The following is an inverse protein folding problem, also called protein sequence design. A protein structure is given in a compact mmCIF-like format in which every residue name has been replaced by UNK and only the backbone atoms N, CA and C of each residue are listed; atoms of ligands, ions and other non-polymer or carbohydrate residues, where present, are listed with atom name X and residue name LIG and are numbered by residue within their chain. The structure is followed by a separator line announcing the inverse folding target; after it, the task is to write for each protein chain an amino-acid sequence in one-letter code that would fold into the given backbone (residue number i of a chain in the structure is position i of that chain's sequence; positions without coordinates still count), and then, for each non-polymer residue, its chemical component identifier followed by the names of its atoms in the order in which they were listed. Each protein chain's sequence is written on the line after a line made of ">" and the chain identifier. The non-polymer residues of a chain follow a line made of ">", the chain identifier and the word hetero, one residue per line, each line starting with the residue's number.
data_IF_195759502609
#
_entry.id   IF_195759502609
#
_cell.length_a   1.000
_cell.length_b   1.000
_cell.length_c   1.000
_cell.angle_alpha   90.00
_cell.angle_beta   90.00
_cell.angle_gamma   90.00
#
_symmetry.space_group_name_H-M   'P 1'
#
loop_
_entity.id
_entity.type
_entity.pdbx_description
1 polymer ?
#
# COMPACT_ATOMS: atom_id res chain seq x y z
N UNK A 1 68.57 34.70 -16.08
CA UNK A 1 68.90 35.89 -16.71
C UNK A 1 67.99 35.45 -17.89
N UNK A 2 67.34 37.09 -17.85
CA UNK A 2 66.99 38.04 -17.22
C UNK A 2 64.62 38.02 -17.36
N UNK A 3 64.32 38.50 -16.81
CA UNK A 3 63.44 40.00 -16.62
C UNK A 3 63.03 40.71 -17.94
N UNK A 4 61.28 40.72 -17.63
CA UNK A 4 60.87 42.16 -17.89
C UNK A 4 59.45 42.02 -17.30
N UNK A 5 59.75 43.48 -16.46
CA UNK A 5 58.37 43.60 -15.80
C UNK A 5 57.20 44.41 -17.32
N UNK A 6 56.05 44.46 -16.67
CA UNK A 6 55.22 44.98 -17.48
C UNK A 6 53.72 45.32 -16.84
N UNK A 7 53.98 46.45 -15.74
CA UNK A 7 52.48 47.19 -15.61
C UNK A 7 51.72 48.04 -16.61
N UNK A 8 50.51 47.73 -16.46
CA UNK A 8 49.74 49.20 -17.20
C UNK A 8 48.12 48.82 -16.37
N UNK A 9 47.67 50.22 -16.03
CA UNK A 9 47.05 50.09 -15.23
C UNK A 9 45.33 50.93 -16.11
N UNK A 10 44.02 51.11 -15.46
CA UNK A 10 42.99 51.91 -15.91
C UNK A 10 41.56 51.24 -16.71
N UNK A 11 40.75 50.91 -16.90
CA UNK A 11 40.11 51.86 -16.34
C UNK A 11 38.39 51.51 -16.24
N UNK A 12 38.04 51.80 -15.15
CA UNK A 12 36.80 51.39 -14.39
C UNK A 12 35.96 52.02 -15.56
N UNK A 13 34.56 51.25 -16.07
CA UNK A 13 33.65 51.69 -16.49
C UNK A 13 32.27 51.00 -15.93
N UNK A 14 31.82 51.66 -15.26
CA UNK A 14 29.87 51.77 -14.24
C UNK A 14 29.57 51.57 -15.75
N UNK A 15 28.69 50.46 -15.80
CA UNK A 15 27.21 50.19 -16.22
C UNK A 15 26.29 49.72 -15.25
N UNK A 16 25.04 50.19 -15.17
CA UNK A 16 24.23 49.69 -14.30
C UNK A 16 23.07 49.31 -15.19
N UNK A 17 22.60 47.97 -14.97
CA UNK A 17 21.98 47.03 -16.04
C UNK A 17 20.53 46.59 -15.29
N UNK A 18 19.75 47.42 -14.73
CA UNK A 18 18.54 46.71 -14.08
C UNK A 18 17.81 45.84 -15.08
N UNK A 19 17.71 43.95 -14.82
CA UNK A 19 16.83 43.66 -15.70
C UNK A 19 16.06 42.61 -14.32
N UNK A 20 14.86 42.50 -14.03
CA UNK A 20 14.10 41.87 -13.17
C UNK A 20 13.98 40.69 -14.14
N UNK A 21 14.15 39.62 -13.64
CA UNK A 21 13.87 38.49 -13.05
C UNK A 21 13.01 37.78 -12.27
N UNK A 22 11.77 37.47 -12.34
CA UNK A 22 10.85 36.75 -11.12
C UNK A 22 11.40 35.29 -11.31
N UNK A 23 11.75 34.91 -10.27
CA UNK A 23 12.55 33.80 -9.85
C UNK A 23 11.42 33.58 -8.96
N UNK A 24 10.40 32.87 -8.61
CA UNK A 24 9.91 31.72 -7.68
C UNK A 24 10.54 30.64 -7.02
N UNK A 25 11.40 31.32 -6.55
CA UNK A 25 12.13 30.41 -5.61
C UNK A 25 11.49 30.36 -4.36
N UNK A 26 11.08 28.87 -3.82
CA UNK A 26 9.83 28.62 -2.95
C UNK A 26 10.96 28.93 -1.33
N UNK A 27 10.59 30.37 -0.65
CA UNK A 27 11.32 30.87 0.46
C UNK A 27 10.37 30.09 1.41
N UNK A 28 11.25 29.24 2.40
CA UNK A 28 10.66 28.62 3.89
C UNK A 28 10.29 29.57 4.34
N UNK A 29 8.95 30.01 4.57
CA UNK A 29 8.52 30.71 5.62
C UNK A 29 8.94 30.21 6.87
N UNK A 30 9.70 30.87 7.82
CA UNK A 30 10.37 30.51 9.52
C UNK A 30 8.98 30.63 10.35
N UNK A 31 8.03 31.27 10.47
CA UNK A 31 6.51 31.79 10.74
C UNK A 31 5.79 30.32 11.15
N UNK A 32 5.79 29.95 12.45
CA UNK A 32 4.85 29.05 12.62
C UNK A 32 3.12 28.68 12.40
N UNK A 33 3.33 29.71 11.44
CA UNK A 33 1.69 29.61 11.01
C UNK A 33 1.22 27.84 10.51
N UNK A 34 -0.14 27.46 11.33
CA UNK A 34 -0.60 26.38 11.00
C UNK A 34 -1.22 26.66 9.07
N UNK A 35 -0.22 25.47 8.40
CA UNK A 35 -1.18 26.02 6.66
C UNK A 35 -2.20 25.86 6.93
N UNK A 36 -3.16 26.37 6.25
CA UNK A 36 -4.42 26.25 5.61
C UNK A 36 -4.59 24.54 4.66
N UNK A 37 -5.34 24.11 5.55
CA UNK A 37 -5.73 22.97 5.04
C UNK A 37 -5.85 22.75 3.32
N UNK A 38 -5.48 21.76 2.94
CA UNK A 38 -4.79 21.77 1.67
C UNK A 38 -6.17 22.01 0.06
N UNK A 39 -5.74 22.28 -0.33
CA UNK A 39 -7.21 23.06 -1.25
C UNK A 39 -7.72 21.28 -1.97
N UNK A 40 -8.73 21.22 -2.68
CA UNK A 40 -9.07 20.26 -3.35
C UNK A 40 -7.92 19.80 -4.30
N UNK A 41 -8.64 18.13 -4.26
CA UNK A 41 -7.61 17.27 -4.60
C UNK A 41 -8.16 16.25 -5.95
N UNK A 42 -7.26 16.55 -6.91
CA UNK A 42 -8.07 15.00 -7.83
C UNK A 42 -7.11 14.15 -7.53
N UNK A 43 -8.19 12.93 -7.03
CA UNK A 43 -7.56 11.92 -6.95
C UNK A 43 -7.65 10.38 -7.70
N UNK A 44 -8.33 10.79 -8.70
CA UNK A 44 -8.91 10.06 -10.13
C UNK A 44 -9.72 11.28 -11.10
N UNK A 45 -9.34 10.90 -12.75
CA UNK A 45 -9.73 11.78 -13.50
C UNK A 45 -11.32 12.06 -13.41
N UNK A 46 -11.43 13.24 -13.42
CA UNK A 46 -12.68 13.30 -12.63
C UNK A 46 -13.30 13.46 -11.51
N UNK A 47 -12.35 12.69 -10.44
CA UNK A 47 -12.44 12.75 -9.29
C UNK A 47 -11.70 13.26 -8.09
N UNK A 48 -12.86 14.60 -7.97
CA UNK A 48 -11.80 15.88 -7.01
C UNK A 48 -12.30 15.45 -5.59
N UNK A 49 -11.75 15.55 -4.18
CA UNK A 49 -12.08 15.59 -3.07
C UNK A 49 -11.96 17.20 -2.53
N UNK A 50 -12.72 17.17 -1.60
CA UNK A 50 -12.86 18.40 -0.96
C UNK A 50 -12.29 18.44 0.32
N UNK A 51 -10.91 19.24 1.01
CA UNK A 51 -10.93 18.73 2.28
C UNK A 51 -12.46 19.33 3.29
N UNK A 52 -12.57 18.98 4.58
CA UNK A 52 -13.63 18.78 5.27
C UNK A 52 -12.28 19.65 7.09
N UNK A 53 -12.66 21.10 7.01
CA UNK A 53 -12.36 21.94 7.71
C UNK A 53 -12.40 21.18 9.40
N UNK A 54 -13.50 20.78 9.93
CA UNK A 54 -13.84 20.06 11.14
C UNK A 54 -12.53 18.82 11.12
N UNK A 55 -12.75 18.42 10.41
CA UNK A 55 -12.15 17.14 10.26
C UNK A 55 -10.37 16.91 10.02
N UNK A 56 -9.94 18.17 9.23
CA UNK A 56 -8.68 18.51 9.61
C UNK A 56 -8.28 19.01 11.14
N UNK A 57 -9.15 19.92 11.92
CA UNK A 57 -9.23 20.29 13.05
C UNK A 57 -8.64 19.24 14.32
N UNK A 58 -9.29 18.36 14.03
CA UNK A 58 -9.11 16.68 14.43
C UNK A 58 -8.33 16.33 14.50
N UNK A 59 -7.31 16.31 13.46
CA UNK A 59 -6.03 15.73 13.72
C UNK A 59 -4.67 16.25 14.82
N UNK A 60 -3.94 14.86 15.08
CA UNK A 60 -2.93 15.78 16.07
C UNK A 60 -2.20 16.43 15.25
N UNK A 61 -1.68 17.75 16.27
CA UNK A 61 -1.02 18.81 16.33
C UNK A 61 -0.12 18.39 15.23
N UNK A 62 0.94 17.89 15.48
CA UNK A 62 2.08 17.27 15.09
C UNK A 62 1.57 16.95 13.73
N UNK A 63 0.51 16.25 12.86
CA UNK A 63 0.53 15.94 11.96
C UNK A 63 -0.16 17.08 11.01
N UNK A 64 -1.10 17.89 11.55
CA UNK A 64 -1.46 19.23 11.46
C UNK A 64 -0.68 20.36 10.98
N UNK A 65 0.83 20.24 11.69
CA UNK A 65 1.91 21.03 11.79
C UNK A 65 2.42 20.70 10.35
N UNK A 66 2.35 19.11 10.27
CA UNK A 66 3.98 18.40 9.43
C UNK A 66 2.94 18.63 8.12
N UNK A 67 1.13 18.99 7.91
CA UNK A 67 0.70 18.31 6.74
C UNK A 67 0.91 17.81 6.10
N UNK A 68 1.28 16.34 6.34
CA UNK A 68 1.80 15.20 6.15
C UNK A 68 1.65 13.99 6.95
N UNK A 69 0.93 12.59 5.97
CA UNK A 69 0.93 11.76 6.72
C UNK A 69 2.10 10.54 5.97
N UNK A 70 2.96 10.10 6.88
CA UNK A 70 3.96 9.38 6.40
C UNK A 70 3.54 7.58 6.37
N UNK A 71 2.92 6.92 4.89
CA UNK A 71 2.55 6.01 4.49
C UNK A 71 3.59 5.27 4.41
N UNK A 72 3.82 3.88 4.97
CA UNK A 72 4.75 2.51 4.48
C UNK A 72 3.80 1.71 3.38
N UNK A 73 4.39 1.46 2.22
CA UNK A 73 3.79 0.39 1.68
C UNK A 73 4.35 -0.92 1.25
N UNK A 74 4.58 -1.96 0.77
CA UNK A 74 5.02 -2.93 -0.10
C UNK A 74 4.95 -2.98 -1.46
N UNK A 75 5.61 -2.08 -2.17
CA UNK A 75 5.11 -2.44 -3.97
C UNK A 75 6.69 -3.38 -4.00
N UNK A 76 6.11 -4.15 -5.39
CA UNK A 76 5.14 -3.75 -5.70
C UNK A 76 3.74 -5.34 -5.22
N UNK A 77 2.47 -4.92 -5.29
CA UNK A 77 1.50 -5.95 -4.83
C UNK A 77 0.38 -5.37 -5.74
N UNK A 78 -0.24 -5.50 -7.24
CA UNK A 78 -1.49 -5.10 -7.56
C UNK A 78 -2.41 -5.81 -7.72
N UNK A 79 -3.39 -5.00 -7.41
CA UNK A 79 -3.69 -3.53 -7.53
C UNK A 79 -4.08 -3.01 -6.54
N UNK A 80 -2.98 -3.20 -5.25
CA UNK A 80 -3.13 -2.16 -4.21
C UNK A 80 -2.33 -1.33 -3.74
N UNK A 81 -0.98 -1.31 -4.16
CA UNK A 81 0.16 -0.94 -4.65
C UNK A 81 0.83 -1.46 -5.89
N UNK A 82 1.55 -0.52 -6.38
CA UNK A 82 2.53 -0.45 -7.52
C UNK A 82 3.30 0.27 -8.42
N UNK A 83 4.01 0.18 -9.20
CA UNK A 83 4.44 1.22 -10.27
C UNK A 83 3.83 1.74 -11.09
N UNK A 84 3.05 3.03 -11.22
CA UNK A 84 2.65 3.42 -12.39
C UNK A 84 3.31 3.03 -14.28
N UNK A 85 4.70 2.68 -13.80
CA UNK A 85 4.99 1.82 -15.23
C UNK A 85 6.45 1.59 -15.21
N UNK A 86 6.58 0.39 -15.71
CA UNK A 86 8.15 -0.19 -16.10
C UNK A 86 9.12 1.35 -15.33
N UNK A 87 10.10 1.10 -14.76
CA UNK A 87 10.98 2.02 -14.01
C UNK A 87 10.60 3.20 -13.40
N UNK A 88 9.21 2.93 -12.94
CA UNK A 88 9.05 4.64 -12.60
C UNK A 88 8.83 3.92 -10.60
N UNK A 89 9.20 4.95 -10.18
CA UNK A 89 9.38 5.42 -8.34
C UNK A 89 7.62 5.64 -8.49
N UNK A 90 7.07 6.23 -8.86
CA UNK A 90 5.66 6.72 -8.57
C UNK A 90 4.79 5.48 -8.53
N UNK A 91 4.24 5.69 -7.14
CA UNK A 91 3.54 4.52 -6.86
C UNK A 91 1.60 4.87 -7.50
N UNK A 92 1.15 3.94 -7.31
CA UNK A 92 -0.22 4.02 -7.80
C UNK A 92 -0.93 2.49 -7.19
N UNK A 93 -2.43 2.51 -7.44
CA UNK A 93 -3.13 1.12 -6.92
C UNK A 93 -4.34 1.89 -6.03
N UNK A 94 -4.88 0.76 -5.11
CA UNK A 94 -6.48 0.47 -4.70
C UNK A 94 -5.77 2.08 -3.68
N UNK A 95 -4.71 1.43 -2.47
CA UNK A 95 -4.00 1.60 -1.06
C UNK A 95 -4.22 3.05 -1.78
N UNK A 96 -2.87 3.63 -2.50
CA UNK A 96 -2.49 5.01 -3.08
C UNK A 96 -3.69 5.80 -3.22
N UNK A 97 -5.11 5.52 -3.51
CA UNK A 97 -5.89 6.57 -4.38
C UNK A 97 -6.65 6.83 -3.33
N UNK A 98 -7.21 5.52 -2.37
CA UNK A 98 -7.73 5.76 -1.05
C UNK A 98 -6.77 6.47 0.37
N UNK A 99 -5.86 6.50 0.40
CA UNK A 99 -5.01 7.20 1.13
C UNK A 99 -4.73 8.92 0.07
N UNK A 100 -4.48 9.19 -0.68
CA UNK A 100 -4.60 10.26 -1.01
C UNK A 100 -6.38 11.18 -1.02
N UNK A 101 -7.31 10.31 -1.35
CA UNK A 101 -8.71 10.45 -0.82
C UNK A 101 -8.57 11.50 0.13
N UNK A 102 -8.61 9.82 1.89
CA UNK A 102 -8.30 10.32 2.93
C UNK A 102 -7.76 11.16 3.13
N UNK A 103 -6.36 11.59 2.45
CA UNK A 103 -5.66 13.04 3.11
C UNK A 103 -6.23 14.25 2.57
N UNK A 104 -7.00 14.46 1.48
CA UNK A 104 -7.36 15.12 1.00
C UNK A 104 -8.50 15.84 1.60
N UNK A 105 -9.63 14.50 2.27
CA UNK A 105 -10.67 15.17 3.09
C UNK A 105 -9.92 15.62 4.62
N UNK A 106 -9.11 14.99 5.08
CA UNK A 106 -7.97 15.71 6.31
C UNK A 106 -7.36 17.08 6.11
N UNK A 107 -7.41 17.41 4.70
CA UNK A 107 -6.62 18.44 3.99
C UNK A 107 -5.17 18.52 4.45
N UNK A 108 -4.64 16.91 3.96
CA UNK A 108 -3.21 16.63 4.38
C UNK A 108 -2.59 15.63 3.64
N UNK A 109 -1.61 15.72 3.48
CA UNK A 109 -0.90 14.60 2.10
C UNK A 109 -0.62 13.29 2.79
N UNK A 110 -1.16 12.25 2.15
CA UNK A 110 -0.47 11.05 2.43
C UNK A 110 0.59 10.51 1.73
N UNK A 111 1.96 10.63 1.98
CA UNK A 111 3.36 10.39 1.78
C UNK A 111 3.40 9.02 1.32
N UNK A 112 3.34 8.33 0.80
CA UNK A 112 3.65 6.81 0.44
C UNK A 112 5.40 6.54 0.18
N UNK A 113 5.82 5.60 0.41
CA UNK A 113 7.53 5.23 0.53
C UNK A 113 7.58 3.83 0.97
N UNK A 114 8.30 3.22 -0.29
CA UNK A 114 8.46 1.49 -0.27
C UNK A 114 8.84 1.01 1.12
N UNK A 115 8.46 0.07 1.75
CA UNK A 115 9.18 -0.58 2.90
C UNK A 115 8.68 -2.06 2.59
N UNK A 116 9.48 -3.02 3.01
CA UNK A 116 9.26 -4.52 2.89
C UNK A 116 8.30 -4.94 4.08
N UNK A 117 7.24 -5.38 3.78
CA UNK A 117 6.24 -5.87 4.19
C UNK A 117 6.63 -6.31 5.67
N UNK A 118 7.03 -7.34 6.05
CA UNK A 118 8.01 -7.74 7.27
C UNK A 118 8.28 -6.83 8.27
N UNK A 119 8.83 -5.83 7.49
CA UNK A 119 9.34 -4.07 8.52
C UNK A 119 8.36 -3.55 8.62
N UNK A 120 7.01 -3.93 7.84
CA UNK A 120 6.56 -2.30 7.89
C UNK A 120 6.05 -1.85 9.68
N UNK A 121 5.69 -3.13 10.37
CA UNK A 121 4.78 -2.83 11.62
C UNK A 121 6.60 -2.34 12.70
N UNK A 122 7.53 -3.13 12.77
CA UNK A 122 8.56 -2.29 13.13
C UNK A 122 9.02 -0.86 12.56
N UNK A 123 8.75 -0.91 11.66
CA UNK A 123 9.67 0.70 11.32
C UNK A 123 7.89 1.59 12.07
N UNK A 124 7.11 1.56 11.99
CA UNK A 124 5.91 2.24 12.39
C UNK A 124 6.19 2.23 14.05
N UNK A 125 6.62 1.28 14.99
CA UNK A 125 7.07 1.45 16.49
C UNK A 125 8.51 2.05 16.39
N UNK A 126 9.05 2.33 15.95
CA UNK A 126 10.20 2.96 15.40
C UNK A 126 9.95 4.55 15.27
N UNK A 127 8.51 5.10 15.01
CA UNK A 127 8.29 6.28 14.44
C UNK A 127 9.05 6.80 12.78
N UNK A 128 8.99 5.92 12.41
CA UNK A 128 9.58 6.27 10.73
C UNK A 128 8.53 6.24 10.20
N UNK A 129 7.12 6.21 10.20
CA UNK A 129 5.92 6.11 9.53
C UNK A 129 4.98 6.35 10.80
N UNK A 130 3.93 6.70 10.01
CA UNK A 130 2.82 6.90 11.15
C UNK A 130 1.42 6.08 11.08
N UNK A 131 1.53 5.45 9.41
CA UNK A 131 0.27 4.84 9.19
C UNK A 131 1.01 3.71 8.25
N UNK A 132 0.66 2.57 8.15
CA UNK A 132 1.00 1.09 7.08
C UNK A 132 -0.40 1.06 6.14
N UNK A 133 -0.64 1.58 4.51
CA UNK A 133 -1.10 1.40 3.96
C UNK A 133 -0.47 0.29 2.66
N UNK A 134 -0.50 -1.36 2.47
CA UNK A 134 -0.10 -2.26 2.22
C UNK A 134 -1.15 -3.64 2.84
N UNK A 135 -2.14 -3.48 1.75
CA UNK A 135 -3.23 -5.09 1.41
C UNK A 135 -3.47 -5.19 3.15
N UNK A 136 -2.99 -4.62 4.04
CA UNK A 136 -2.53 -5.46 5.14
C UNK A 136 -3.40 -5.71 6.08
N UNK A 137 -3.56 -7.38 6.19
CA UNK A 137 -4.90 -7.81 7.40
C UNK A 137 -5.22 -7.49 8.47
N UNK A 138 -6.02 -6.59 9.17
CA UNK A 138 -6.28 -6.58 10.49
C UNK A 138 -6.35 -7.58 11.06
N UNK A 139 -4.87 -7.87 12.29
CA UNK A 139 -4.95 -9.41 12.80
C UNK A 139 -4.89 -8.70 14.62
N UNK A 140 -5.25 -9.14 15.48
CA UNK A 140 -5.38 -9.10 17.34
C UNK A 140 -3.93 -8.97 17.23
N UNK A 141 -3.21 -10.10 16.82
CA UNK A 141 -1.60 -9.97 16.90
C UNK A 141 -0.74 -8.73 15.99
N UNK A 142 -1.50 -7.97 15.27
CA UNK A 142 -0.90 -6.84 14.88
C UNK A 142 -1.46 -5.67 15.72
N UNK A 143 -2.46 -5.48 15.73
CA UNK A 143 -3.42 -4.60 16.91
C UNK A 143 -2.19 -4.30 17.96
N UNK A 144 -1.26 -5.67 18.51
CA UNK A 144 -0.27 -5.32 19.67
C UNK A 144 0.32 -4.06 19.28
N UNK A 145 0.60 -3.43 18.37
CA UNK A 145 1.61 -3.07 17.46
C UNK A 145 1.27 -1.79 16.79
N UNK A 146 -0.22 -1.64 16.10
CA UNK A 146 -0.93 -0.63 15.73
C UNK A 146 -2.55 -0.61 16.18
N UNK A 147 -2.57 0.23 15.67
CA UNK A 147 -4.82 0.25 15.79
C UNK A 147 -4.82 0.24 14.22
N UNK A 148 -5.74 -0.32 13.87
CA UNK A 148 -6.37 -0.73 12.11
C UNK A 148 -7.60 0.22 12.08
N UNK A 149 -7.48 1.20 11.08
CA UNK A 149 -8.81 1.48 10.32
C UNK A 149 -9.06 0.29 9.18
N UNK A 150 -10.21 -0.29 9.42
CA UNK A 150 -10.76 -1.04 7.77
C UNK A 150 -11.23 -0.47 7.02
N UNK A 151 -10.54 -0.86 5.82
CA UNK A 151 -11.06 -0.01 4.31
C UNK A 151 -12.01 -1.39 3.84
N UNK A 152 -11.56 -2.52 3.71
CA UNK A 152 -11.90 -3.55 2.91
C UNK A 152 -11.92 -4.84 3.19
N UNK A 153 -12.82 -5.70 2.25
CA UNK A 153 -12.55 -7.46 2.79
C UNK A 153 -12.23 -8.39 1.76
N UNK A 154 -11.33 -9.16 2.22
CA UNK A 154 -10.43 -9.88 0.96
C UNK A 154 -10.26 -10.89 1.39
N UNK A 155 -10.48 -12.04 0.77
CA UNK A 155 -9.84 -12.92 1.39
C UNK A 155 -8.79 -13.47 0.58
N UNK A 156 -8.15 -15.12 0.45
CA UNK A 156 -6.73 -15.61 0.46
C UNK A 156 -7.34 -16.14 -1.20
N UNK A 157 -6.58 -16.44 -2.30
CA UNK A 157 -6.48 -17.45 -3.24
C UNK A 157 -5.29 -17.57 -3.81
N UNK A 158 -5.27 -18.61 -4.92
CA UNK A 158 -3.86 -19.43 -5.38
C UNK A 158 -3.68 -18.33 -6.85
N UNK A 159 -2.65 -18.43 -6.88
CA UNK A 159 -2.04 -17.93 -8.33
C UNK A 159 -1.39 -19.24 -8.88
N UNK A 160 -1.53 -19.95 -9.85
CA UNK A 160 -1.11 -21.05 -10.70
C UNK A 160 -0.41 -20.84 -12.06
N UNK A 161 -0.23 -21.62 -12.52
CA UNK A 161 0.12 -21.60 -14.19
C UNK A 161 -0.81 -21.44 -14.65
N UNK A 162 -1.00 -20.95 -16.41
CA UNK A 162 -2.05 -21.23 -16.64
C UNK A 162 -2.42 -22.30 -17.16
N UNK A 163 -4.07 -22.72 -17.34
CA UNK A 163 -4.43 -23.83 -17.16
C UNK A 163 -4.41 -24.93 -16.09
N UNK A 164 -3.67 -24.59 -14.83
CA UNK A 164 -3.99 -25.46 -13.47
C UNK A 164 -3.32 -26.85 -13.68
N UNK A 165 -2.10 -26.89 -14.20
CA UNK A 165 -1.01 -28.15 -14.77
C UNK A 165 -1.58 -29.42 -13.69
N UNK A 166 -1.47 -28.82 -12.28
CA UNK A 166 -1.28 -29.23 -11.06
C UNK A 166 -2.88 -29.93 -10.40
N UNK A 167 -3.67 -29.30 -11.37
CA UNK A 167 -5.23 -29.25 -10.81
C UNK A 167 -5.67 -29.26 -9.22
N UNK A 168 -5.00 -28.03 -8.78
CA UNK A 168 -5.18 -27.70 -7.74
C UNK A 168 -6.90 -27.21 -7.58
N UNK A 169 -7.83 -27.81 -6.62
CA UNK A 169 -8.94 -27.37 -6.40
C UNK A 169 -9.54 -27.14 -5.04
N UNK A 170 -8.44 -28.15 -4.24
CA UNK A 170 -8.86 -28.01 -2.90
C UNK A 170 -7.41 -28.07 -2.32
N UNK A 171 -7.29 -27.30 -0.60
CA UNK A 171 -5.83 -26.94 -0.23
C UNK A 171 -4.93 -28.12 -0.03
N UNK A 172 -5.84 -29.58 0.23
CA UNK A 172 -4.70 -30.64 0.54
C UNK A 172 -4.35 -31.35 -0.82
N UNK A 173 -4.54 -30.69 -2.09
CA UNK A 173 -3.95 -30.34 -3.48
C UNK A 173 -2.43 -29.84 -3.65
N UNK A 174 -1.72 -29.31 -2.51
CA UNK A 174 -0.70 -28.79 -2.05
C UNK A 174 0.41 -29.20 -1.58
N UNK A 175 -0.55 -30.24 -0.68
CA UNK A 175 0.08 -31.35 -0.02
C UNK A 175 1.42 -32.22 -0.61
N UNK A 176 2.63 -31.79 0.15
CA UNK A 176 4.28 -32.64 -0.56
C UNK A 176 4.55 -31.88 -1.62
N UNK A 177 3.58 -30.64 -2.15
CA UNK A 177 4.28 -29.37 -2.90
C UNK A 177 4.86 -28.27 -2.56
N UNK A 178 5.84 -27.74 -3.38
CA UNK A 178 6.68 -26.28 -3.33
C UNK A 178 5.18 -25.47 -3.57
N UNK A 179 4.85 -24.28 -2.53
CA UNK A 179 4.13 -22.91 -2.60
C UNK A 179 5.13 -21.91 -2.20
N UNK A 180 5.11 -21.19 -3.05
CA UNK A 180 5.26 -19.90 -2.50
C UNK A 180 4.58 -18.79 -1.66
N UNK A 181 5.04 -17.87 -1.25
CA UNK A 181 4.34 -16.90 -0.39
C UNK A 181 4.93 -15.96 0.38
N UNK A 182 4.43 -14.68 0.38
CA UNK A 182 5.40 -13.33 0.94
C UNK A 182 5.42 -13.23 2.45
N UNK A 183 7.03 -13.54 2.58
CA UNK A 183 7.50 -13.89 4.42
C UNK A 183 6.70 -12.44 4.98
N UNK A 184 6.08 -13.22 6.29
CA UNK A 184 5.44 -11.68 6.99
C UNK A 184 4.24 -11.83 6.90
N UNK A 185 3.42 -12.39 5.65
CA UNK A 185 1.95 -11.93 5.61
C UNK A 185 1.01 -12.95 6.47
N UNK A 186 -0.26 -12.70 6.24
CA UNK A 186 -1.11 -13.60 6.86
C UNK A 186 -1.33 -14.76 6.02
N UNK A 187 -0.98 -14.91 5.12
CA UNK A 187 -1.15 -16.38 3.84
C UNK A 187 -0.06 -17.15 4.10
N UNK A 188 1.05 -15.90 4.81
CA UNK A 188 2.36 -17.79 5.04
C UNK A 188 1.93 -18.41 7.19
N UNK A 189 0.83 -17.58 7.43
CA UNK A 189 0.28 -18.04 8.45
C UNK A 189 -0.34 -18.95 8.96
N UNK A 190 -1.25 -18.74 7.79
CA UNK A 190 -2.14 -19.77 7.03
C UNK A 190 -1.80 -20.98 6.21
N UNK A 191 -0.87 -20.89 5.50
CA UNK A 191 -0.38 -22.61 5.35
C UNK A 191 0.53 -23.01 6.13
N UNK A 192 1.23 -22.41 7.36
CA UNK A 192 1.58 -22.77 8.18
C UNK A 192 0.73 -23.79 8.90
N UNK A 193 -0.45 -23.02 9.24
CA UNK A 193 -1.64 -24.04 10.07
C UNK A 193 -2.26 -24.83 9.22
N UNK A 194 -2.64 -24.98 7.67
CA UNK A 194 -2.74 -25.62 6.94
C UNK A 194 -2.36 -27.01 6.78
N UNK A 195 -0.88 -27.27 7.42
CA UNK A 195 0.18 -28.70 7.45
C UNK A 195 -0.90 -29.59 8.10
N UNK A 196 -1.48 -28.67 9.33
CA UNK A 196 -2.87 -29.73 10.11
C UNK A 196 -3.59 -30.63 9.12
N UNK A 197 -4.03 -29.81 7.67
CA UNK A 197 -4.77 -30.74 6.87
C UNK A 197 -3.84 -31.71 6.06
N UNK A 198 -2.80 -31.35 5.94
CA UNK A 198 -2.26 -32.58 5.07
C UNK A 198 -1.48 -33.88 6.18
N UNK A 199 -1.38 -33.79 7.53
CA UNK A 199 -1.25 -34.52 8.51
C UNK A 199 -2.14 -35.53 8.72
N UNK A 200 -3.75 -34.57 8.82
CA UNK A 200 -4.79 -35.46 9.30
C UNK A 200 -5.13 -36.45 8.03
N UNK A 201 -4.71 -35.90 6.56
CA UNK A 201 -4.88 -37.06 5.66
C UNK A 201 -3.60 -38.10 5.02
N UNK A 202 -2.65 -38.01 5.95
CA UNK A 202 -1.43 -38.81 6.00
C UNK A 202 -0.55 -38.35 4.92
N UNK A 203 -0.94 -37.03 4.25
CA UNK A 203 -0.16 -36.23 3.37
C UNK A 203 0.72 -35.83 3.70
N UNK A 204 1.67 -35.73 2.77
CA UNK A 204 3.61 -35.07 3.50
C UNK A 204 2.86 -33.68 3.57
N UNK A 205 3.92 -32.84 4.24
CA UNK A 205 3.54 -31.71 4.69
C UNK A 205 3.66 -30.13 3.06
N UNK A 206 3.20 -29.21 3.41
CA UNK A 206 3.45 -28.66 2.19
C UNK A 206 4.81 -27.67 1.82
N UNK A 207 5.56 -27.76 1.22
CA UNK A 207 6.79 -26.92 0.91
C UNK A 207 6.87 -25.82 0.89
N UNK A 208 6.86 -25.00 2.02
CA UNK A 208 6.48 -23.30 2.22
C UNK A 208 7.90 -23.05 1.68
N UNK A 209 7.77 -22.26 0.58
CA UNK A 209 8.73 -21.72 0.36
C UNK A 209 8.55 -19.63 -0.08
N UNK A 210 9.29 -18.98 1.42
CA UNK A 210 9.33 -18.09 1.75
C UNK A 210 9.61 -16.74 1.21
N UNK A 211 9.47 -16.01 0.51
CA UNK A 211 9.65 -14.74 -0.86
C UNK A 211 9.48 -13.12 -0.08
N UNK A 212 10.77 -12.44 -0.07
CA UNK A 212 10.82 -10.88 0.98
C UNK A 212 9.38 -10.14 0.06
N UNK A 213 9.42 -10.45 -1.08
CA UNK A 213 8.78 -10.03 -2.42
C UNK A 213 7.69 -11.17 -2.69
N UNK A 214 6.42 -10.35 -3.07
CA UNK A 214 5.07 -10.96 -3.51
C UNK A 214 5.36 -11.40 -4.98
N UNK A 215 6.41 -10.64 -6.06
CA UNK A 215 6.94 -10.53 -7.45
C UNK A 215 7.87 -11.74 -7.11
N UNK A 216 8.68 -12.15 -6.45
CA UNK A 216 9.66 -13.26 -6.14
C UNK A 216 9.02 -14.18 -6.09
N UNK A 217 7.47 -14.91 -5.56
CA UNK A 217 7.19 -15.49 -5.34
C UNK A 217 6.23 -15.67 -6.61
N UNK A 218 6.29 -15.12 -7.42
CA UNK A 218 5.10 -14.85 -8.68
C UNK A 218 6.00 -15.42 -9.56
N UNK A 219 7.87 -15.09 -9.82
CA UNK A 219 8.57 -15.39 -10.23
C UNK A 219 9.25 -16.92 -10.32
N UNK A 220 9.00 -17.43 -9.09
CA UNK A 220 8.87 -18.75 -8.85
C UNK A 220 8.04 -19.84 -9.54
N UNK A 221 7.01 -19.34 -9.48
CA UNK A 221 5.53 -19.88 -10.45
C UNK A 221 5.93 -20.24 -11.78
N UNK A 222 6.36 -18.67 -11.85
CA UNK A 222 6.96 -18.78 -13.35
C UNK A 222 7.59 -19.76 -13.94
N UNK A 223 8.86 -19.58 -13.25
CA UNK A 223 9.78 -20.84 -13.54
C UNK A 223 9.62 -22.07 -13.27
N UNK A 224 8.78 -22.42 -12.12
CA UNK A 224 8.51 -23.91 -12.27
C UNK A 224 8.59 -24.30 -10.95
N UNK A 225 9.57 -23.47 -9.83
CA UNK A 225 10.63 -23.35 -8.52
C UNK A 225 9.15 -24.24 -7.79
N UNK A 226 7.78 -23.24 -8.19
CA UNK A 226 6.63 -23.66 -6.67
C UNK A 226 5.38 -24.28 -8.08
N UNK A 227 4.50 -24.53 -7.62
CA UNK A 227 3.32 -25.30 -8.30
C UNK A 227 2.36 -24.02 -8.27
N UNK A 228 2.40 -23.13 -6.87
CA UNK A 228 1.14 -22.06 -6.65
C UNK A 228 2.13 -21.06 -5.98
N UNK A 229 1.42 -19.72 -6.13
CA UNK A 229 1.82 -18.75 -5.06
C UNK A 229 0.42 -18.53 -4.54
N UNK A 230 0.53 -18.25 -3.11
CA UNK A 230 -0.64 -18.06 -2.12
C UNK A 230 -0.65 -16.56 -1.38
N UNK A 231 -1.43 -15.83 -2.16
CA UNK A 231 -1.77 -14.44 -1.63
C UNK A 231 -3.33 -14.06 -1.87
N UNK A 232 -3.40 -12.91 -2.25
CA UNK A 232 -4.89 -12.04 -1.90
C UNK A 232 -5.78 -12.58 -3.12
N UNK A 233 -7.09 -12.95 -3.12
CA UNK A 233 -7.57 -13.08 -4.43
C UNK A 233 -7.52 -12.16 -5.19
N UNK A 234 -7.70 -10.82 -5.38
CA UNK A 234 -7.71 -9.78 -5.64
C UNK A 234 -6.39 -9.61 -6.79
N UNK A 235 -5.42 -9.93 -5.88
CA UNK A 235 -4.04 -9.62 -6.47
C UNK A 235 -3.42 -11.17 -7.46
N UNK A 236 -4.04 -12.19 -7.11
CA UNK A 236 -4.26 -13.38 -8.04
C UNK A 236 -5.17 -13.08 -9.18
N UNK A 237 -5.89 -12.44 -9.30
CA UNK A 237 -6.72 -12.48 -10.39
C UNK A 237 -6.23 -11.53 -11.24
N UNK A 238 -5.84 -10.06 -10.51
CA UNK A 238 -5.25 -9.14 -11.40
C UNK A 238 -4.11 -9.54 -12.30
N UNK A 239 -3.32 -10.33 -11.72
CA UNK A 239 -1.83 -10.91 -11.63
C UNK A 239 -2.16 -11.92 -12.91
N UNK A 240 -2.84 -12.67 -12.49
CA UNK A 240 -3.35 -13.83 -13.68
C UNK A 240 -4.13 -12.82 -15.37
N UNK A 241 -4.46 -11.74 -14.87
CA UNK A 241 -6.07 -11.15 -16.17
C UNK A 241 -4.52 -9.98 -17.07
N UNK A 242 -3.28 -9.98 -15.86
CA UNK A 242 -2.46 -8.53 -16.33
C UNK A 242 -0.80 -9.47 -17.42
N UNK A 243 -0.49 -10.22 -16.55
CA UNK A 243 0.86 -10.80 -16.93
C UNK A 243 0.51 -11.49 -18.22
N UNK A 244 1.32 -11.23 -18.99
CA UNK A 244 1.37 -11.24 -20.41
C UNK A 244 0.11 -11.52 -21.26
N UNK A 245 -0.70 -10.92 -20.46
CA UNK A 245 -2.39 -10.38 -21.30
C UNK A 245 -3.15 -11.49 -20.97
N UNK A 246 -2.58 -11.80 -20.04
CA UNK A 246 -3.64 -13.02 -19.15
C UNK A 246 -3.12 -14.27 -19.40
N UNK A 247 -1.88 -14.76 -20.11
CA UNK A 247 -1.51 -16.07 -21.10
C UNK A 247 -0.60 -16.74 -19.84
N UNK A 248 0.18 -16.24 -18.81
CA UNK A 248 1.04 -17.31 -18.19
C UNK A 248 0.24 -17.71 -16.65
N UNK A 249 -0.65 -16.89 -16.09
CA UNK A 249 -1.35 -17.85 -14.82
C UNK A 249 -3.29 -17.92 -14.54
N UNK A 250 -3.33 -18.40 -14.22
CA UNK A 250 -5.10 -18.59 -13.69
C UNK A 250 -5.07 -18.73 -12.39
N UNK A 251 -6.20 -18.01 -11.68
CA UNK A 251 -6.55 -18.59 -10.38
C UNK A 251 -7.08 -19.25 -10.15
N UNK A 252 -7.02 -19.95 -8.72
CA UNK A 252 -7.92 -21.22 -8.26
C UNK A 252 -8.56 -20.35 -6.95
N UNK A 253 -9.83 -20.28 -7.06
CA UNK A 253 -10.75 -19.46 -5.88
C UNK A 253 -11.92 -19.82 -5.11
N UNK A 254 -12.63 -19.68 -4.05
CA UNK A 254 -13.18 -20.43 -3.98
C UNK A 254 -13.37 -21.03 -2.51
N UNK A 255 -14.10 -21.69 -1.43
CA UNK A 255 -13.95 -21.98 0.08
C UNK A 255 -13.41 -23.66 -0.28
N UNK A 256 -13.61 -24.21 -1.36
CA UNK A 256 -12.71 -25.35 -1.36
C UNK A 256 -11.59 -25.37 -1.38
N UNK A 257 -10.52 -24.50 -1.99
CA UNK A 257 -9.43 -24.07 -2.78
C UNK A 257 -8.81 -23.18 -1.28
N UNK A 258 -9.30 -22.69 -1.11
CA UNK A 258 -8.74 -21.84 0.29
C UNK A 258 -9.33 -22.10 1.37
N UNK A 259 -9.49 -23.63 1.89
CA UNK A 259 -10.52 -23.62 2.78
C UNK A 259 -11.57 -23.43 3.38
N UNK A 260 -11.56 -22.81 5.04
CA UNK A 260 -13.24 -22.41 5.52
C UNK A 260 -12.80 -20.94 6.05
N UNK A 261 -11.70 -21.05 5.50
CA UNK A 261 -11.60 -19.23 5.78
C UNK A 261 -11.95 -18.21 5.16
N UNK A 262 -13.02 -17.27 5.66
CA UNK A 262 -13.86 -16.36 4.93
C UNK A 262 -12.67 -15.07 4.72
N UNK A 263 -13.30 -14.22 3.83
CA UNK A 263 -12.68 -12.99 3.43
C UNK A 263 -12.41 -12.39 5.40
N UNK A 264 -10.95 -11.57 5.07
CA UNK A 264 -10.78 -10.78 6.96
C UNK A 264 -10.74 -9.37 6.35
N UNK A 265 -11.06 -8.85 6.97
CA UNK A 265 -10.44 -7.11 7.08
C UNK A 265 -9.25 -6.78 6.67
N UNK A 266 -9.05 -5.84 5.82
CA UNK A 266 -7.91 -5.01 5.59
C UNK A 266 -7.79 -3.83 5.92
N UNK A 267 -6.86 -3.29 6.58
CA UNK A 267 -6.88 -1.99 8.00
C UNK A 267 -5.98 -0.98 7.59
N UNK A 268 -5.71 0.26 7.47
CA UNK A 268 -4.94 1.45 7.31
C UNK A 268 -4.55 1.19 9.00
N UNK A 269 -3.42 0.48 9.36
CA UNK A 269 -2.20 0.60 10.39
C UNK A 269 -2.07 1.79 11.30
N UNK A 270 -2.39 2.28 12.26
CA UNK A 270 -1.98 3.22 12.63
C UNK A 270 -1.56 3.48 13.62
N UNK A 271 -0.42 4.25 13.91
CA UNK A 271 0.68 4.43 15.16
C UNK A 271 0.24 4.57 16.56
N UNK A 272 0.38 3.58 16.97
CA UNK A 272 -0.20 3.98 18.83
C UNK A 272 0.35 5.38 19.15
N UNK A 273 1.23 5.86 18.87
CA UNK A 273 1.92 6.90 19.52
C UNK A 273 1.49 8.47 18.59
N UNK A 274 0.39 8.50 17.96
CA UNK A 274 -0.75 9.39 17.25
C UNK A 274 -2.07 8.81 17.80
N UNK A 275 -2.38 9.69 18.68
CA UNK A 275 -3.50 9.87 19.38
C UNK A 275 -4.44 11.05 18.45
N UNK A 276 -5.55 10.32 18.16
CA UNK A 276 -6.38 11.21 17.51
C UNK A 276 -6.25 10.55 15.65
N UNK A 277 -5.36 9.96 15.50
CA UNK A 277 -4.87 9.83 14.03
C UNK A 277 -5.86 8.82 13.50
N UNK A 278 -6.24 7.93 14.06
CA UNK A 278 -6.90 6.82 13.52
C UNK A 278 -8.25 6.83 13.62
N UNK A 279 -9.43 7.84 14.88
CA UNK A 279 -10.14 8.58 14.95
C UNK A 279 -10.71 9.45 13.54
N UNK A 280 -9.14 10.29 13.22
CA UNK A 280 -9.92 11.31 12.29
C UNK A 280 -9.88 10.29 10.45
N UNK A 281 -8.89 9.62 10.66
CA UNK A 281 -9.03 8.57 9.38
C UNK A 281 -10.51 7.56 9.29
N UNK A 282 -10.38 7.14 10.33
CA UNK A 282 -12.14 6.65 10.49
C UNK A 282 -12.84 7.58 9.46
N UNK A 283 -13.06 8.81 10.31
CA UNK A 283 -14.32 9.15 10.16
C UNK A 283 -13.86 10.39 8.59
N UNK A 284 -12.82 10.41 8.27
CA UNK A 284 -12.82 11.07 6.85
C UNK A 284 -12.97 9.73 5.89
N UNK A 285 -12.77 8.34 6.12
CA UNK A 285 -13.04 7.45 5.09
C UNK A 285 -14.27 7.46 5.24
N UNK A 286 -14.85 7.50 6.16
CA UNK A 286 -16.80 7.63 6.22
C UNK A 286 -17.29 8.19 5.56
N UNK A 287 -16.91 9.52 5.38
CA UNK A 287 -16.99 10.88 4.42
C UNK A 287 -17.30 10.07 3.19
N UNK A 288 -15.93 9.83 2.94
CA UNK A 288 -16.16 9.37 1.73
C UNK A 288 -16.57 8.44 1.25
N UNK A 289 -17.33 7.17 2.17
CA UNK A 289 -17.98 5.90 1.49
C UNK A 289 -19.24 6.74 1.43
N UNK A 290 -19.46 8.13 2.32
CA UNK A 290 -21.51 8.37 2.38
C UNK A 290 -21.25 9.31 1.10
N UNK A 291 -20.12 9.92 0.16
CA UNK A 291 -20.58 10.50 -0.97
C UNK A 291 -20.24 9.83 -1.91
N UNK A 292 -20.06 8.67 -1.95
CA UNK A 292 -19.60 7.72 -2.95
C UNK A 292 -18.19 7.81 -3.23
N UNK A 293 -17.35 8.57 -3.52
CA UNK A 293 -15.63 8.90 -3.45
C UNK A 293 -15.33 7.30 -3.07
N UNK A 294 -15.27 6.58 -2.11
CA UNK A 294 -14.57 5.38 -1.87
C UNK A 294 -15.06 4.06 -3.25
N UNK A 295 -16.35 4.05 -3.47
CA UNK A 295 -17.11 3.38 -4.33
C UNK A 295 -16.35 3.33 -5.93
N UNK A 296 -16.32 4.73 -6.08
CA UNK A 296 -15.88 5.10 -7.32
C UNK A 296 -14.38 4.61 -7.60
N UNK A 297 -13.22 4.93 -6.28
CA UNK A 297 -11.88 4.33 -6.31
C UNK A 297 -11.73 2.57 -6.68
N UNK A 298 -12.83 1.32 -5.67
CA UNK A 298 -12.95 0.29 -6.08
C UNK A 298 -13.57 0.41 -7.89
N UNK A 299 -14.28 0.71 -8.19
CA UNK A 299 -14.82 0.51 -9.25
C UNK A 299 -13.86 1.04 -10.56
N UNK A 300 -13.00 2.28 -10.12
CA UNK A 300 -11.71 1.74 -11.27
C UNK A 300 -10.92 0.81 -11.47
N UNK A 301 -11.01 -0.15 -10.40
CA UNK A 301 -10.32 -1.35 -10.38
C UNK A 301 -10.99 -2.91 -10.41
N UNK A 302 -12.10 -2.53 -10.67
CA UNK A 302 -13.19 -3.11 -10.40
C UNK A 302 -13.28 -4.46 -10.08
N UNK A 303 -13.07 -3.62 -8.55
CA UNK A 303 -13.00 -4.76 -7.67
C UNK A 303 -14.58 -4.32 -6.29
N UNK A 304 -15.57 -3.90 -7.15
CA UNK A 304 -16.20 -3.18 -5.48
C UNK A 304 -16.66 -3.91 -4.88
N UNK A 305 -16.67 -5.65 -5.29
CA UNK A 305 -17.12 -6.65 -3.98
C UNK A 305 -16.42 -6.61 -2.99
N UNK A 306 -14.90 -6.21 -2.97
CA UNK A 306 -14.21 -6.39 -2.02
C UNK A 306 -14.58 -4.89 -0.80
N UNK A 307 -15.67 -4.10 -1.16
CA UNK A 307 -16.04 -2.93 -0.33
C UNK A 307 -16.52 -3.50 0.87
N UNK A 308 -16.30 -2.76 2.01
CA UNK A 308 -17.33 -3.24 3.33
C UNK A 308 -18.10 -1.81 3.52
N UNK A 309 -19.20 -2.03 4.73
CA UNK A 309 -20.21 -0.69 4.61
C UNK A 309 -20.14 0.53 5.00
N UNK A 310 -18.81 -0.09 6.22
CA UNK A 310 -18.94 1.11 7.39
C UNK A 310 -17.12 0.94 7.30
N UNK A 311 -16.55 2.05 7.65
CA UNK A 311 -15.58 2.52 8.49
C UNK A 311 -15.43 1.88 10.05
N UNK A 312 -14.37 0.80 10.07
CA UNK A 312 -14.51 0.12 11.86
C UNK A 312 -13.30 0.39 12.19
N UNK A 313 -13.03 0.18 13.83
CA UNK A 313 -11.67 0.12 14.58
C UNK A 313 -11.26 -0.96 14.92
N UNK A 314 -10.13 -1.87 14.74
CA UNK A 314 -10.04 -3.40 15.41
C UNK A 314 -10.98 -4.04 15.21
N UNK A 315 -11.48 -4.14 13.70
CA UNK A 315 -12.77 -5.41 13.69
C UNK A 315 -12.09 -6.69 13.16
N UNK A 316 -11.06 -7.04 13.80
CA UNK A 316 -10.26 -8.50 13.52
C UNK A 316 -11.64 -9.28 14.22
N UNK A 317 -11.67 -9.84 13.02
CA UNK A 317 -12.44 -11.35 14.00
C UNK A 317 -11.45 -12.86 15.02
N UNK A 318 -10.65 -12.59 15.22
CA UNK A 318 -9.27 -13.51 15.64
C UNK A 318 -8.44 -12.68 16.15
#
# INVERSE_FOLDING_TARGET
>A
MPTHRGTAVLALTLSTLLLGACGTDGATDPSGKAQDPAGPTTVLPGLTVEPDPALHARLPESIRSAGTVRVATDVPYPPFEMYENEGSRKITGIDVHLGKAIGARLGVRFDFRAQKFDGILPAIEAGKFDVVMSAMTDKKSRQRSVDFVDYLNAGPGWLVKKGNPEKITVVTDVCGKPVGVQTGTNHQKLLQQRQELCKAKNLPPIEILAFAKDSEAQLALRSGKVVADYLDEVTAGYVAATADKGATFSTVTGRAAVGEYSASPMGIGVSKDSPGLKEAIRDALQSLMDDGTYRKILEKYDVPGISIPKATINGALD
#
